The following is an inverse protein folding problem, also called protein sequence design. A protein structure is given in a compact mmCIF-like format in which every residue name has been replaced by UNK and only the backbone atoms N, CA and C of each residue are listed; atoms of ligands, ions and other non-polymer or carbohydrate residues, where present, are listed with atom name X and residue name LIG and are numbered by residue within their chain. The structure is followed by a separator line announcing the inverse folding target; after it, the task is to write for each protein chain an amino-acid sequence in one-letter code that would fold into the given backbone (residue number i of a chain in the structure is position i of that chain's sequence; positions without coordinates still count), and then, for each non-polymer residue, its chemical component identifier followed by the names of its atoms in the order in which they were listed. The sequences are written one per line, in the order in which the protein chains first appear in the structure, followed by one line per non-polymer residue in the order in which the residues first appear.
data_IF_474042362667
#
_entry.id   IF_474042362667
#
_cell.length_a   1.000
_cell.length_b   1.000
_cell.length_c   1.000
_cell.angle_alpha   90.00
_cell.angle_beta   90.00
_cell.angle_gamma   90.00
#
_symmetry.space_group_name_H-M   'P 1'
#
loop_
_entity.id
_entity.type
_entity.pdbx_description
1 polymer ?
#
# COMPACT_ATOMS: atom_id res chain seq x y z
N UNK A 1 34.38 -24.27 -32.81
CA UNK A 1 33.03 -24.63 -32.06
C UNK A 1 32.60 -24.40 -30.72
N UNK A 2 33.92 -23.78 -29.73
CA UNK A 2 33.35 -23.16 -28.64
C UNK A 2 32.92 -21.90 -28.46
N UNK A 3 32.63 -20.87 -29.04
CA UNK A 3 32.59 -19.77 -28.76
C UNK A 3 30.64 -19.44 -29.36
N UNK A 4 29.96 -20.54 -30.24
CA UNK A 4 28.87 -19.98 -30.69
C UNK A 4 28.17 -20.67 -29.06
N UNK A 5 28.49 -21.37 -28.38
CA UNK A 5 27.69 -22.22 -27.31
C UNK A 5 27.71 -20.64 -26.21
N UNK A 6 28.69 -20.91 -26.00
CA UNK A 6 29.41 -19.60 -24.74
C UNK A 6 28.01 -18.20 -24.89
N UNK A 7 27.82 -17.73 -26.38
CA UNK A 7 26.43 -16.54 -26.75
C UNK A 7 25.84 -17.21 -26.33
N UNK A 8 25.01 -18.64 -26.81
CA UNK A 8 23.18 -19.38 -26.55
C UNK A 8 23.76 -19.14 -25.16
N UNK A 9 24.65 -19.28 -24.31
CA UNK A 9 23.59 -19.49 -22.81
C UNK A 9 23.57 -17.97 -22.19
N UNK A 10 24.66 -17.21 -22.80
CA UNK A 10 24.02 -15.89 -22.27
C UNK A 10 23.10 -15.06 -22.68
N UNK A 11 22.48 -15.71 -24.12
CA UNK A 11 20.96 -14.67 -24.57
C UNK A 11 19.87 -15.27 -23.81
N UNK A 12 20.14 -17.13 -23.40
CA UNK A 12 18.83 -17.87 -22.71
C UNK A 12 19.12 -17.17 -21.29
N UNK A 13 20.24 -17.09 -20.86
CA UNK A 13 19.80 -16.51 -19.29
C UNK A 13 19.56 -14.73 -19.63
N UNK A 14 19.63 -14.10 -20.36
CA UNK A 14 19.38 -12.51 -21.04
C UNK A 14 17.86 -12.94 -20.80
N UNK A 15 17.45 -13.56 -21.41
CA UNK A 15 15.86 -13.73 -22.05
C UNK A 15 15.34 -14.32 -20.50
N UNK A 16 15.70 -15.11 -19.86
CA UNK A 16 15.09 -15.66 -18.71
C UNK A 16 15.11 -14.45 -17.89
N UNK A 17 16.17 -13.59 -17.54
CA UNK A 17 16.17 -12.39 -16.62
C UNK A 17 14.64 -11.57 -17.14
N UNK A 18 14.98 -11.26 -18.44
CA UNK A 18 14.02 -10.37 -19.29
C UNK A 18 12.53 -10.77 -18.77
N UNK A 19 12.32 -12.02 -18.90
CA UNK A 19 10.82 -12.74 -19.07
C UNK A 19 10.25 -12.77 -17.10
N UNK A 20 11.25 -12.89 -16.45
CA UNK A 20 11.46 -12.56 -15.01
C UNK A 20 10.95 -11.40 -14.45
N UNK A 21 11.71 -9.86 -15.34
CA UNK A 21 11.34 -8.84 -14.98
C UNK A 21 9.67 -8.39 -15.55
N UNK A 22 9.62 -8.90 -17.25
CA UNK A 22 8.07 -8.66 -17.32
C UNK A 22 7.03 -9.27 -16.64
N UNK A 23 7.02 -10.88 -16.33
CA UNK A 23 6.26 -11.06 -14.91
C UNK A 23 5.29 -10.21 -14.24
N UNK A 24 6.07 -9.42 -13.50
CA UNK A 24 5.74 -8.20 -12.73
C UNK A 24 4.72 -7.32 -13.46
N UNK A 25 3.18 -7.97 -14.18
CA UNK A 25 2.62 -7.17 -14.01
C UNK A 25 2.16 -6.33 -13.27
N UNK A 26 2.19 -4.73 -13.77
CA UNK A 26 0.73 -4.14 -12.60
C UNK A 26 -0.31 -4.63 -11.97
N UNK A 27 -0.01 -5.44 -11.12
CA UNK A 27 -1.34 -6.13 -10.28
C UNK A 27 -2.14 -4.36 -9.59
N UNK A 28 -3.14 -5.34 -10.57
CA UNK A 28 -4.60 -4.09 -10.05
C UNK A 28 -4.40 -4.01 -8.66
N UNK A 29 -4.51 -2.82 -8.06
CA UNK A 29 -4.63 -2.28 -6.88
C UNK A 29 -5.98 -2.96 -6.28
N UNK A 30 -6.05 -3.85 -5.33
CA UNK A 30 -6.89 -4.49 -4.68
C UNK A 30 -7.26 -4.42 -3.41
N UNK A 31 -7.92 -4.70 -2.63
CA UNK A 31 -8.37 -4.98 -1.49
C UNK A 31 -9.64 -5.80 -0.80
N UNK A 32 -9.51 -6.91 -0.63
CA UNK A 32 -10.87 -7.88 -1.31
C UNK A 32 -10.74 -9.01 0.33
N UNK A 33 -11.93 -9.69 0.83
CA UNK A 33 -11.70 -10.97 1.74
C UNK A 33 -11.50 -12.25 0.87
N UNK A 34 -10.95 -13.13 1.36
CA UNK A 34 -11.29 -14.27 0.70
C UNK A 34 -12.42 -15.15 0.50
N UNK A 35 -12.86 -16.23 -0.42
CA UNK A 35 -13.84 -16.96 -0.70
C UNK A 35 -14.49 -17.21 0.68
N UNK A 36 -13.63 -17.53 1.59
CA UNK A 36 -13.80 -18.05 2.92
C UNK A 36 -14.49 -17.72 3.97
N UNK A 37 -14.39 -15.75 3.66
CA UNK A 37 -14.24 -14.78 4.52
C UNK A 37 -13.41 -14.65 5.76
N UNK A 38 -12.38 -15.52 6.01
CA UNK A 38 -11.43 -15.55 6.64
C UNK A 38 -10.22 -14.42 6.97
N UNK A 39 -9.77 -13.87 5.86
CA UNK A 39 -8.85 -13.24 5.45
C UNK A 39 -9.03 -12.30 4.30
N UNK A 40 -8.74 -11.01 4.76
CA UNK A 40 -8.18 -9.88 4.31
C UNK A 40 -7.12 -10.32 2.85
N UNK A 41 -7.49 -9.70 1.58
CA UNK A 41 -6.27 -10.03 0.86
C UNK A 41 -5.34 -8.46 -0.22
N UNK A 42 -4.53 -8.08 0.11
CA UNK A 42 -3.99 -6.76 -0.85
C UNK A 42 -3.73 -7.29 -1.84
N UNK A 43 -4.02 -6.77 -3.03
CA UNK A 43 -3.72 -7.29 -4.21
C UNK A 43 -3.20 -9.02 -4.71
N UNK A 44 -4.19 -10.23 -3.97
CA UNK A 44 -4.63 -11.27 -3.98
C UNK A 44 -3.93 -11.43 -3.26
N UNK A 45 -2.71 -11.26 -2.04
CA UNK A 45 -2.18 -11.73 -1.20
C UNK A 45 -2.59 -11.56 0.15
N UNK A 46 -2.76 -12.66 1.07
CA UNK A 46 -3.85 -12.53 2.59
C UNK A 46 -2.45 -11.12 3.14
N UNK A 47 -3.71 -10.16 3.97
CA UNK A 47 -3.06 -9.29 4.46
C UNK A 47 -3.51 -9.38 5.76
N UNK A 48 -2.25 -9.04 6.65
CA UNK A 48 -2.82 -8.70 7.97
C UNK A 48 -3.40 -7.12 8.05
N UNK A 49 -4.16 -6.68 8.88
CA UNK A 49 -4.53 -5.33 9.34
C UNK A 49 -3.91 -5.06 10.70
N UNK A 50 -2.87 -4.11 10.61
CA UNK A 50 -2.27 -4.07 12.21
C UNK A 50 -2.83 -2.14 11.99
N UNK A 51 -3.88 -2.18 12.84
CA UNK A 51 -3.94 -0.87 13.34
C UNK A 51 -4.00 -0.23 14.25
N UNK A 52 -4.00 1.69 13.82
CA UNK A 52 -3.13 2.48 14.77
C UNK A 52 -4.02 3.65 14.77
N UNK A 53 -4.78 4.01 15.74
CA UNK A 53 -5.73 5.28 15.63
C UNK A 53 -5.10 6.57 15.75
N UNK A 54 -5.04 7.39 14.92
CA UNK A 54 -4.58 8.93 14.45
C UNK A 54 -5.77 9.76 13.98
N UNK A 55 -5.85 10.36 14.74
CA UNK A 55 -7.02 11.87 14.52
C UNK A 55 -6.76 12.92 13.81
N UNK A 56 -6.55 13.10 12.92
CA UNK A 56 -5.96 14.52 12.21
C UNK A 56 -6.54 15.54 13.50
N UNK A 57 -7.43 15.86 13.08
CA UNK A 57 -8.26 17.22 14.03
C UNK A 57 -7.73 17.36 15.03
N UNK A 58 -7.17 16.41 15.73
CA UNK A 58 -6.58 16.47 17.21
C UNK A 58 -4.66 16.34 17.07
N UNK A 59 -4.07 16.88 15.84
CA UNK A 59 -2.61 17.35 16.00
C UNK A 59 -2.87 18.54 14.74
N UNK A 60 -1.54 19.26 15.11
CA UNK A 60 -1.18 20.41 14.27
C UNK A 60 -0.42 19.68 12.72
N UNK A 61 -1.47 20.32 11.85
CA UNK A 61 -1.43 19.21 10.39
C UNK A 61 0.70 19.63 10.47
N UNK A 62 1.25 20.21 11.00
CA UNK A 62 2.30 20.22 10.27
C UNK A 62 3.35 19.16 11.04
N UNK A 63 2.83 18.65 12.10
CA UNK A 63 2.92 17.44 12.84
C UNK A 63 3.03 16.43 12.82
N UNK A 64 2.33 16.18 11.43
CA UNK A 64 1.19 14.71 10.64
C UNK A 64 2.78 14.06 10.39
N UNK A 65 3.41 14.26 9.53
CA UNK A 65 4.65 13.77 8.76
C UNK A 65 5.24 12.82 10.07
N UNK A 66 5.99 13.50 11.02
CA UNK A 66 6.37 12.86 12.30
C UNK A 66 5.52 11.90 12.95
N UNK A 67 4.72 12.29 13.22
CA UNK A 67 3.67 11.30 13.66
C UNK A 67 3.53 9.96 12.73
N UNK A 68 3.34 9.86 11.53
CA UNK A 68 3.27 8.86 10.83
C UNK A 68 3.90 8.14 11.08
N UNK A 69 5.34 8.46 10.61
CA UNK A 69 6.95 8.00 10.84
C UNK A 69 6.83 7.55 12.12
N UNK A 70 6.57 7.76 13.52
CA UNK A 70 6.21 7.38 14.79
C UNK A 70 5.74 6.05 14.54
N UNK A 71 4.11 6.28 13.70
CA UNK A 71 3.23 4.92 13.64
C UNK A 71 3.70 3.63 12.81
N UNK A 72 4.33 4.11 11.60
CA UNK A 72 4.97 3.23 10.80
C UNK A 72 6.06 2.61 11.68
N UNK A 73 7.02 3.69 12.02
CA UNK A 73 7.92 2.88 13.45
C UNK A 73 7.50 1.86 14.24
N UNK A 74 6.10 1.92 14.41
CA UNK A 74 5.69 0.98 15.73
C UNK A 74 5.54 -0.17 15.86
N UNK A 75 5.29 -0.41 13.97
CA UNK A 75 4.86 -1.54 13.26
C UNK A 75 3.22 -1.57 12.84
N UNK A 76 3.05 -0.67 13.12
CA UNK A 76 1.33 -0.70 12.44
C UNK A 76 1.60 -0.31 10.80
N UNK A 77 0.47 -0.98 10.31
CA UNK A 77 0.40 -0.70 9.12
C UNK A 77 -0.48 -0.23 7.92
N UNK A 78 -1.43 -0.12 8.84
CA UNK A 78 -2.79 0.99 8.68
C UNK A 78 -3.00 2.03 9.68
N UNK A 79 -3.48 3.11 9.34
CA UNK A 79 -4.31 3.97 10.02
C UNK A 79 -5.23 3.89 10.00
N UNK A 80 -6.09 3.90 11.02
CA UNK A 80 -7.49 4.03 11.30
C UNK A 80 -7.59 6.31 11.71
N UNK A 81 -8.99 6.82 11.04
CA UNK A 81 -9.39 7.99 11.76
C UNK A 81 -10.26 8.35 11.36
N UNK A 82 -11.58 9.02 12.75
CA UNK A 82 -12.38 9.62 12.34
C UNK A 82 -12.41 11.04 11.53
N UNK A 83 -13.42 11.02 10.71
CA UNK A 83 -13.78 12.43 10.16
C UNK A 83 -14.78 13.04 10.86
N UNK A 84 -14.52 13.90 11.88
CA UNK A 84 -15.01 14.94 12.63
C UNK A 84 -16.00 16.18 11.62
N UNK A 85 -17.40 15.27 11.15
CA UNK A 85 -18.04 16.39 10.94
C UNK A 85 -18.40 17.45 11.32
N UNK A 86 -18.64 17.92 12.51
CA UNK A 86 -18.91 18.82 13.55
C UNK A 86 -17.53 19.82 13.23
N UNK A 87 -16.60 19.70 13.31
CA UNK A 87 -15.46 20.11 12.38
C UNK A 87 -15.37 20.53 11.09
N UNK A 88 -15.67 20.11 10.32
CA UNK A 88 -15.74 20.48 9.04
C UNK A 88 -17.18 21.27 8.71
N UNK A 89 -18.24 21.18 9.13
CA UNK A 89 -19.33 21.76 8.94
C UNK A 89 -20.01 21.91 10.59
N UNK A 90 -19.61 22.93 10.98
CA UNK A 90 -19.94 23.38 12.43
C UNK A 90 -21.25 23.85 12.16
N UNK A 91 -21.53 24.36 10.99
CA UNK A 91 -22.93 25.48 11.41
C UNK A 91 -24.16 25.44 10.00
N UNK A 92 -23.11 24.75 9.12
CA UNK A 92 -23.97 25.45 7.66
C UNK A 92 -23.48 23.84 7.13
N UNK A 93 -24.23 22.77 6.85
CA UNK A 93 -24.13 21.35 5.52
C UNK A 93 -23.51 21.90 4.23
N UNK A 94 -24.15 23.09 4.07
CA UNK A 94 -23.55 23.53 2.02
C UNK A 94 -21.82 24.56 2.89
N UNK A 95 -21.37 24.32 3.53
CA UNK A 95 -20.43 25.29 3.76
C UNK A 95 -19.26 24.78 4.43
N UNK A 96 -19.11 23.57 4.49
CA UNK A 96 -18.26 22.80 5.00
C UNK A 96 -16.43 23.08 4.29
N UNK A 97 -15.53 22.98 5.30
CA UNK A 97 -13.89 22.99 5.05
C UNK A 97 -13.38 21.34 4.68
N UNK A 98 -12.59 21.14 4.25
CA UNK A 98 -11.60 19.63 4.11
C UNK A 98 -10.38 20.36 4.11
#
# INVERSE_FOLDING_TARGET
MSARLLSMRSLVLAFALLCIVSARGDAVRNFSISEDGSTFLRDGTPFQVIGGGFHYFRALAAEWPQRFDTIAASGVNTVETYVAWNFHCPDDPDSCDF
#
